data_IF_042160280036
#
_entry.id   IF_042160280036
#
_cell.length_a   1.000
_cell.length_b   1.000
_cell.length_c   1.000
_cell.angle_alpha   90.00
_cell.angle_beta   90.00
_cell.angle_gamma   90.00
#
_symmetry.space_group_name_H-M   'P 1'
#
loop_
_entity.id
_entity.type
_entity.pdbx_description
1 polymer ?
#
# COMPACT_ATOMS: atom_id res chain seq x y z
N UNK A 1 1.75 29.84 -6.51
CA UNK A 1 0.86 29.43 -8.06
C UNK A 1 2.20 28.94 -8.50
N UNK A 2 2.40 27.60 -8.89
CA UNK A 2 3.48 26.63 -9.35
C UNK A 2 3.56 27.00 -10.77
N UNK A 3 2.86 27.13 -11.69
CA UNK A 3 2.89 27.91 -12.61
C UNK A 3 3.08 29.00 -12.87
N UNK A 4 2.81 30.37 -12.09
CA UNK A 4 3.09 31.64 -12.33
C UNK A 4 3.78 32.65 -11.64
N UNK A 5 4.08 31.85 -10.30
CA UNK A 5 4.74 32.56 -9.57
C UNK A 5 3.62 33.33 -8.27
N UNK A 6 2.45 34.15 -9.12
CA UNK A 6 1.36 34.46 -8.19
C UNK A 6 0.87 34.13 -7.14
N UNK A 7 0.74 34.72 -5.83
CA UNK A 7 -0.34 34.37 -5.00
C UNK A 7 -1.90 33.67 -5.20
N UNK A 8 -1.85 32.65 -4.51
CA UNK A 8 -3.21 32.06 -4.94
C UNK A 8 -3.92 31.93 -3.57
N UNK A 9 -5.98 32.13 -4.06
CA UNK A 9 -6.51 32.30 -3.23
C UNK A 9 -7.07 30.83 -2.78
N UNK A 10 -8.06 30.83 -1.63
CA UNK A 10 -9.06 29.93 -1.55
C UNK A 10 -10.04 29.91 -2.30
N UNK A 11 -10.11 29.09 -2.83
CA UNK A 11 -12.06 29.19 -3.27
C UNK A 11 -12.80 28.46 -2.49
N UNK A 12 -14.06 29.18 -2.93
CA UNK A 12 -14.79 29.57 -1.93
C UNK A 12 -16.08 28.22 -2.16
N UNK A 13 -16.12 27.32 -3.35
CA UNK A 13 -17.51 26.41 -3.39
C UNK A 13 -16.32 24.95 -3.59
N UNK A 14 -15.10 24.82 -3.77
CA UNK A 14 -14.65 24.01 -4.09
C UNK A 14 -12.77 23.95 -2.95
N UNK A 15 -12.20 22.83 -2.52
CA UNK A 15 -11.33 23.00 -1.41
C UNK A 15 -9.86 22.86 -2.20
N UNK A 16 -10.01 23.72 -3.05
CA UNK A 16 -8.58 24.01 -3.90
C UNK A 16 -8.14 25.57 -3.94
N UNK A 17 -6.52 26.15 -4.26
CA UNK A 17 -6.06 26.85 -4.51
C UNK A 17 -6.59 27.47 -5.54
N UNK A 18 -7.00 28.87 -6.00
CA UNK A 18 -7.44 29.76 -7.75
C UNK A 18 -5.95 30.59 -7.91
N UNK A 19 -5.79 30.27 -8.69
CA UNK A 19 -4.74 31.28 -9.37
C UNK A 19 -5.69 32.37 -10.28
N UNK A 20 -5.72 33.70 -9.66
CA UNK A 20 -6.84 34.37 -10.95
C UNK A 20 -5.80 35.27 -11.64
N UNK A 21 -4.54 35.04 -11.86
CA UNK A 21 -3.85 35.55 -12.57
C UNK A 21 -3.76 34.76 -13.73
N UNK A 22 -3.10 33.17 -13.61
CA UNK A 22 -3.47 32.38 -14.67
C UNK A 22 -4.10 31.16 -14.68
N UNK A 23 -5.67 31.28 -13.82
CA UNK A 23 -6.63 30.35 -13.83
C UNK A 23 -6.09 28.72 -13.44
N UNK A 24 -4.54 28.64 -12.70
CA UNK A 24 -4.59 27.25 -12.33
C UNK A 24 -5.14 27.15 -10.94
N UNK A 25 -5.22 25.88 -11.10
CA UNK A 25 -6.14 25.02 -9.92
C UNK A 25 -5.23 24.15 -9.35
N UNK A 26 -5.16 24.18 -7.65
CA UNK A 26 -4.55 23.38 -7.26
C UNK A 26 -4.99 22.23 -5.71
N UNK A 27 -5.39 21.68 -5.95
CA UNK A 27 -6.39 20.51 -5.25
C UNK A 27 -5.18 20.06 -4.13
N UNK A 28 -6.27 19.75 -2.50
CA UNK A 28 -4.91 18.92 -1.92
C UNK A 28 -4.33 17.68 -2.63
N UNK A 29 -3.17 17.29 -2.31
CA UNK A 29 -2.61 16.69 -3.00
C UNK A 29 -3.33 15.08 -2.37
N UNK A 30 -3.28 13.56 -2.84
CA UNK A 30 -3.69 12.59 -1.54
C UNK A 30 -2.59 11.61 -2.98
N UNK A 31 -1.76 10.70 -2.77
CA UNK A 31 -1.12 9.72 -2.95
C UNK A 31 -1.55 8.44 -2.77
N UNK A 32 -2.25 7.64 -3.58
CA UNK A 32 -2.32 6.76 -3.69
C UNK A 32 -1.31 5.11 -3.49
N UNK A 33 -1.37 4.15 -2.49
CA UNK A 33 -0.83 3.17 -1.91
C UNK A 33 -1.75 2.38 -1.73
N UNK A 34 -0.89 1.28 -2.61
CA UNK A 34 -1.52 -0.16 -2.03
C UNK A 34 -0.63 -0.71 -0.83
N UNK A 35 -1.47 -1.46 0.03
CA UNK A 35 -1.05 -2.77 1.33
C UNK A 35 -1.33 -3.96 0.20
N UNK A 36 -0.55 -4.66 0.27
CA UNK A 36 -0.94 -6.25 -0.75
C UNK A 36 -0.79 -7.63 0.52
N UNK A 37 -1.59 -7.90 0.73
CA UNK A 37 -1.80 -9.66 1.66
C UNK A 37 -1.87 -10.69 0.25
N UNK A 38 -0.63 -11.22 0.33
CA UNK A 38 -0.47 -12.34 -0.74
C UNK A 38 -0.46 -13.30 0.32
N UNK A 39 -0.95 -14.64 -0.81
CA UNK A 39 -1.84 -15.26 0.04
C UNK A 39 -1.32 -16.86 -0.87
N UNK A 40 -1.10 -17.83 -0.13
CA UNK A 40 -0.88 -18.98 -0.81
C UNK A 40 -1.66 -20.27 0.40
N UNK A 41 -2.99 -20.46 -0.46
CA UNK A 41 -4.10 -21.54 0.48
C UNK A 41 -4.09 -20.67 1.82
N UNK A 42 -3.04 -21.87 2.97
CA UNK A 42 -3.06 -21.07 4.35
C UNK A 42 -2.58 -20.73 5.16
N UNK A 43 -1.26 -19.96 3.95
CA UNK A 43 -0.47 -18.96 3.91
C UNK A 43 -0.57 -17.18 3.92
N UNK A 44 0.47 -17.17 4.45
CA UNK A 44 0.09 -15.44 3.56
C UNK A 44 1.63 -14.66 3.93
N UNK A 45 2.46 -14.03 3.10
CA UNK A 45 3.38 -13.47 3.02
C UNK A 45 3.71 -12.28 3.82
N UNK A 46 4.20 -12.37 4.83
CA UNK A 46 4.69 -11.02 5.58
C UNK A 46 6.29 -10.73 5.45
N UNK A 47 6.54 -9.75 5.32
CA UNK A 47 7.76 -8.81 5.32
C UNK A 47 8.29 -7.57 6.33
N UNK A 48 9.54 -7.15 6.74
CA UNK A 48 10.27 -6.45 7.12
C UNK A 48 11.09 -5.07 6.50
N UNK A 49 10.43 -3.96 6.70
CA UNK A 49 11.39 -3.13 6.25
C UNK A 49 13.01 -3.25 6.13
N UNK A 50 13.82 -2.85 5.25
CA UNK A 50 14.99 -2.51 5.64
C UNK A 50 15.36 -1.04 5.97
N UNK A 51 16.31 -0.99 6.90
CA UNK A 51 16.82 0.38 7.54
C UNK A 51 16.21 1.14 8.38
N UNK A 52 14.43 0.60 8.60
CA UNK A 52 13.92 1.41 9.17
C UNK A 52 13.54 1.44 10.18
N UNK A 53 13.14 2.01 11.30
CA UNK A 53 12.93 1.97 12.76
C UNK A 53 11.43 0.72 13.06
N UNK A 54 10.50 0.88 12.34
CA UNK A 54 9.82 0.01 12.64
C UNK A 54 10.24 -1.65 12.19
N UNK A 55 10.00 -2.29 13.28
CA UNK A 55 10.73 -3.65 13.04
C UNK A 55 9.48 -4.67 13.39
N UNK A 56 8.13 -4.56 12.91
CA UNK A 56 7.26 -5.33 13.06
C UNK A 56 7.00 -6.27 11.55
N UNK A 57 6.43 -7.11 11.41
CA UNK A 57 5.60 -7.81 10.44
C UNK A 57 4.55 -6.74 9.66
N UNK A 58 5.12 -6.41 8.67
CA UNK A 58 4.08 -5.74 7.76
C UNK A 58 3.74 -6.86 6.38
N UNK A 59 2.75 -6.31 5.45
CA UNK A 59 2.29 -6.37 4.43
C UNK A 59 2.93 -5.55 3.60
N UNK A 60 3.66 -5.90 1.81
CA UNK A 60 3.77 -5.18 1.06
C UNK A 60 3.14 -3.68 0.69
N UNK A 61 3.90 -3.29 0.47
CA UNK A 61 3.15 -1.55 0.44
C UNK A 61 4.22 -0.85 -0.58
N UNK A 62 3.65 -0.11 -1.48
CA UNK A 62 3.80 1.06 -2.33
C UNK A 62 2.79 2.13 -2.94
N UNK A 63 3.57 2.59 -3.57
CA UNK A 63 3.15 4.00 -4.36
C UNK A 63 2.27 3.31 -5.69
N UNK A 64 1.29 3.95 -6.05
CA UNK A 64 1.01 3.94 -7.85
C UNK A 64 1.48 4.90 -8.46
N UNK A 65 2.06 4.32 -9.11
CA UNK A 65 2.85 5.88 -10.26
C UNK A 65 1.44 5.90 -11.59
N UNK A 66 2.29 7.21 -12.36
CA UNK A 66 1.46 7.55 -13.01
C UNK A 66 1.04 6.94 -14.50
N UNK A 67 -0.29 7.20 -14.48
CA UNK A 67 -0.64 5.57 -15.49
C UNK A 67 -1.36 4.59 -15.36
N UNK A 68 -0.95 4.09 -13.98
CA UNK A 68 -1.37 2.73 -13.75
C UNK A 68 -2.57 2.58 -12.95
N UNK A 69 -3.06 1.05 -12.95
CA UNK A 69 -4.67 0.96 -12.26
C UNK A 69 -3.42 0.55 -10.96
N UNK A 70 -4.41 0.37 -10.18
CA UNK A 70 -4.42 0.41 -8.87
C UNK A 70 -3.94 -1.38 -8.43
N UNK A 71 -4.35 -2.24 -9.44
CA UNK A 71 -4.57 -3.66 -9.52
C UNK A 71 -2.62 -3.83 -10.26
N UNK A 72 -2.65 -2.68 -11.16
CA UNK A 72 -1.13 -2.69 -12.14
C UNK A 72 -0.26 -3.10 -11.00
N UNK A 73 -0.34 -1.96 -9.88
CA UNK A 73 0.50 -1.57 -8.97
C UNK A 73 0.69 -2.94 -7.79
N UNK A 74 -0.73 -3.32 -7.22
CA UNK A 74 -0.63 -4.72 -6.42
C UNK A 74 0.54 -5.23 -7.62
N UNK A 75 0.28 -5.67 -8.55
CA UNK A 75 1.73 -6.94 -9.32
C UNK A 75 2.54 -6.56 -9.93
N UNK A 76 3.00 -5.27 -9.55
CA UNK A 76 4.31 -4.57 -9.60
C UNK A 76 5.20 -4.40 -8.66
N UNK A 77 4.16 -4.63 -7.57
CA UNK A 77 4.84 -3.96 -6.42
C UNK A 77 5.18 -5.42 -5.67
N UNK A 78 4.50 -6.51 -6.02
CA UNK A 78 4.75 -7.63 -5.57
C UNK A 78 5.97 -8.24 -6.39
N UNK A 79 6.36 -7.62 -7.65
CA UNK A 79 7.18 -8.78 -8.59
C UNK A 79 8.57 -7.67 -7.95
N UNK A 80 8.61 -6.42 -7.85
CA UNK A 80 9.40 -5.87 -7.36
C UNK A 80 10.45 -6.31 -6.11
N UNK A 81 9.39 -6.06 -4.93
CA UNK A 81 9.96 -6.61 -3.58
C UNK A 81 10.34 -7.71 -3.58
N UNK A 82 9.44 -8.54 -4.30
CA UNK A 82 9.76 -9.87 -3.50
C UNK A 82 9.26 -11.50 -5.22
N UNK A 83 10.01 -10.60 -6.30
CA UNK A 83 9.92 -11.51 -7.50
C UNK A 83 8.57 -12.25 -7.58
N UNK A 84 7.26 -12.65 -7.03
CA UNK A 84 6.09 -12.95 -7.03
C UNK A 84 5.39 -12.61 -7.99
N UNK A 85 4.47 -13.93 -8.89
CA UNK A 85 3.26 -13.47 -9.72
C UNK A 85 2.18 -13.46 -8.74
N UNK A 86 1.44 -12.72 -9.17
CA UNK A 86 -0.08 -12.83 -8.57
C UNK A 86 -1.25 -12.82 -9.36
N UNK A 87 -2.53 -13.39 -8.93
CA UNK A 87 -3.84 -13.51 -9.48
C UNK A 87 -5.38 -13.06 -8.43
N UNK A 88 -6.30 -12.73 -8.75
CA UNK A 88 -7.78 -13.03 -8.19
C UNK A 88 -7.12 -12.11 -7.16
N UNK A 89 -6.96 -10.54 -7.95
CA UNK A 89 -6.35 -9.22 -6.85
C UNK A 89 -8.20 -9.22 -6.77
N UNK A 90 -7.98 -8.56 -5.19
CA UNK A 90 -9.43 -8.43 -4.30
C UNK A 90 -9.17 -7.14 -3.58
N UNK A 91 -10.00 -6.52 -3.95
CA UNK A 91 -9.96 -4.89 -3.01
C UNK A 91 -10.74 -5.53 -1.65
N UNK A 92 -9.90 -5.11 -0.33
CA UNK A 92 -10.41 -4.87 0.84
C UNK A 92 -11.31 -4.33 1.38
N UNK A 93 -10.44 -2.79 1.30
CA UNK A 93 -10.79 -1.58 2.34
C UNK A 93 -9.78 -0.04 2.44
N UNK A 94 -10.11 0.92 2.54
CA UNK A 94 -9.01 1.90 2.32
C UNK A 94 -8.95 2.73 3.62
N UNK A 95 -7.67 3.17 3.91
CA UNK A 95 -7.33 3.72 5.52
C UNK A 95 -6.77 5.11 4.44
N UNK A 96 -7.13 6.21 5.02
CA UNK A 96 -6.37 7.94 5.43
C UNK A 96 -4.66 7.53 5.88
N UNK A 97 -3.72 7.79 5.39
CA UNK A 97 -2.30 7.37 6.41
C UNK A 97 -2.43 9.28 7.13
N UNK A 98 -2.17 8.73 8.28
CA UNK A 98 -2.68 10.29 9.10
C UNK A 98 -1.15 11.09 9.08
N UNK A 99 0.23 10.63 8.47
CA UNK A 99 1.69 10.70 8.80
C UNK A 99 1.60 11.52 7.56
N UNK A 100 0.79 11.18 6.05
CA UNK A 100 1.43 12.15 5.16
C UNK A 100 0.18 12.14 4.31
N UNK A 101 0.15 12.49 2.99
CA UNK A 101 -1.16 12.35 1.79
C UNK A 101 -1.15 11.40 1.21
N UNK A 102 -1.44 10.17 1.93
CA UNK A 102 -1.63 9.08 1.24
C UNK A 102 -2.99 8.32 1.17
N UNK A 103 -3.25 7.64 0.90
CA UNK A 103 -4.83 7.18 0.67
C UNK A 103 -4.25 5.66 0.19
N UNK A 104 -3.94 4.46 1.46
CA UNK A 104 -4.12 3.44 1.84
C UNK A 104 -5.27 2.82 1.40
N UNK A 105 -4.48 2.03 0.05
CA UNK A 105 -5.77 0.92 -0.40
C UNK A 105 -5.43 -0.74 -0.09
N UNK A 106 -6.10 -1.60 0.62
CA UNK A 106 -5.40 -2.52 0.86
C UNK A 106 -6.26 -3.60 -0.17
N UNK A 107 -5.48 -4.90 -0.90
CA UNK A 107 -5.57 -5.90 -1.33
C UNK A 107 -5.60 -7.35 -0.72
N UNK A 108 -5.73 -8.00 -1.28
CA UNK A 108 -5.48 -9.60 -1.12
C UNK A 108 -5.17 -10.48 -2.21
N UNK A 109 -4.45 -10.74 -2.63
CA UNK A 109 -4.39 -11.74 -3.69
C UNK A 109 -3.57 -12.77 -3.78
N UNK A 110 -4.07 -13.81 -4.21
CA UNK A 110 -3.48 -15.52 -5.05
C UNK A 110 -2.33 -15.45 -5.29
N UNK A 111 -1.25 -16.21 -4.83
CA UNK A 111 -0.08 -16.69 -5.62
C UNK A 111 -0.37 -17.08 -6.68
N UNK A 112 0.61 -16.91 -7.87
CA UNK A 112 0.62 -17.46 -9.36
C UNK A 112 2.11 -18.02 -9.65
N UNK A 113 2.39 -19.17 -9.70
CA UNK A 113 3.02 -19.56 -10.07
C UNK A 113 3.99 -20.64 -8.55
N UNK A 114 5.17 -19.75 -8.72
CA UNK A 114 6.20 -20.41 -7.85
C UNK A 114 6.08 -19.86 -6.31
N UNK A 115 6.62 -20.09 -5.14
CA UNK A 115 6.28 -19.49 -4.04
C UNK A 115 8.04 -19.04 -3.50
N UNK A 116 8.86 -19.61 -4.52
CA UNK A 116 10.08 -18.83 -4.25
C UNK A 116 10.54 -17.54 -4.01
N UNK A 117 10.69 -16.72 -3.02
CA UNK A 117 10.83 -15.18 -2.61
C UNK A 117 12.27 -14.90 -3.33
N UNK A 118 12.12 -13.77 -4.33
CA UNK A 118 13.47 -13.10 -4.75
C UNK A 118 13.32 -11.67 -4.10
N UNK A 119 13.87 -11.21 -2.66
CA UNK A 119 14.05 -10.48 -2.32
C UNK A 119 14.77 -9.01 -2.66
N UNK A 120 14.52 -7.84 -2.60
CA UNK A 120 14.69 -6.92 -2.87
C UNK A 120 15.14 -6.20 -1.45
N UNK A 121 16.65 -6.28 -1.32
CA UNK A 121 17.47 -5.77 -0.18
C UNK A 121 17.37 -4.61 0.36
N UNK A 122 17.17 -3.59 -0.69
CA UNK A 122 17.08 -2.08 -0.76
C UNK A 122 16.20 -1.69 0.30
N UNK A 123 14.87 -2.97 -0.21
CA UNK A 123 13.22 -2.57 0.49
C UNK A 123 12.97 -2.79 1.24
N UNK A 124 13.42 -4.05 1.49
CA UNK A 124 13.06 -5.44 2.10
C UNK A 124 14.17 -5.94 2.92
N UNK A 125 14.22 -5.76 4.78
CA UNK A 125 15.34 -7.31 5.76
C UNK A 125 15.19 -8.23 5.68
N UNK A 126 13.44 -8.65 4.97
CA UNK A 126 12.76 -9.63 4.91
C UNK A 126 11.60 -10.46 4.39
N UNK A 127 11.38 -11.44 3.58
CA UNK A 127 9.82 -11.60 3.71
C UNK A 127 9.80 -13.41 3.56
N UNK A 128 8.62 -13.71 4.15
CA UNK A 128 8.69 -14.86 4.49
C UNK A 128 6.81 -15.10 4.72
N UNK A 129 6.95 -17.04 4.35
CA UNK A 129 5.55 -17.13 4.80
C UNK A 129 5.46 -17.31 5.75
N UNK A 130 4.01 -17.12 6.05
CA UNK A 130 3.14 -17.39 7.56
C UNK A 130 1.98 -18.50 7.06
N UNK A 131 2.53 -19.26 8.01
CA UNK A 131 0.98 -20.47 7.82
C UNK A 131 -0.13 -19.77 8.81
N UNK A 132 -1.42 -19.71 8.87
CA UNK A 132 -2.57 -18.86 9.31
C UNK A 132 -2.70 -19.13 10.96
N UNK A 133 -1.67 -19.98 11.92
CA UNK A 133 -2.11 -20.39 12.92
C UNK A 133 -0.35 -19.98 13.57
N UNK A 134 0.43 -19.56 12.42
CA UNK A 134 1.73 -19.33 13.17
C UNK A 134 1.94 -17.80 13.00
N UNK A 135 1.37 -17.39 12.62
CA UNK A 135 1.64 -15.74 12.15
C UNK A 135 1.47 -14.95 13.92
N UNK A 136 2.49 -13.93 14.06
CA UNK A 136 3.16 -13.96 15.33
C UNK A 136 2.39 -12.38 15.65
N UNK A 137 1.62 -12.02 15.03
CA UNK A 137 0.86 -10.56 15.25
C UNK A 137 0.19 -10.72 16.10
N UNK A 138 -0.13 -9.59 17.32
CA UNK A 138 -1.28 -9.20 17.69
C UNK A 138 -2.07 -7.92 17.54
N UNK A 139 -3.62 -8.07 17.48
CA UNK A 139 -4.51 -7.03 17.30
C UNK A 139 -4.34 -5.76 17.56
N UNK A 140 -3.98 -4.98 16.47
CA UNK A 140 -3.78 -3.41 16.72
C UNK A 140 -5.30 -2.99 16.26
N UNK A 141 -5.71 -1.93 16.28
CA UNK A 141 -6.44 -0.98 16.23
C UNK A 141 -5.86 0.18 14.82
N UNK A 142 -4.84 0.51 14.82
CA UNK A 142 -3.72 1.51 14.62
C UNK A 142 -3.76 1.41 12.72
N UNK A 143 -3.65 0.04 12.12
CA UNK A 143 -2.94 0.14 10.82
C UNK A 143 -4.06 -1.07 10.16
N UNK A 144 -4.32 -0.57 8.78
CA UNK A 144 -4.98 -1.31 7.64
C UNK A 144 -4.20 -2.77 7.39
N UNK A 145 -2.92 -2.68 7.69
CA UNK A 145 -1.71 -3.45 7.78
C UNK A 145 -2.17 -4.86 9.02
N UNK A 146 -2.17 -4.36 10.17
CA UNK A 146 -2.76 -5.11 11.22
C UNK A 146 -3.60 -5.46 10.96
N UNK A 147 -4.99 -4.81 10.73
CA UNK A 147 -6.39 -5.59 10.20
C UNK A 147 -5.95 -6.71 9.43
N UNK A 148 -5.40 -6.60 8.23
CA UNK A 148 -5.63 -7.19 7.33
C UNK A 148 -4.66 -8.47 7.50
N UNK A 149 -3.35 -8.68 8.10
CA UNK A 149 -3.10 -10.17 8.98
C UNK A 149 -3.60 -10.61 9.95
N UNK A 150 -4.64 -9.72 10.62
CA UNK A 150 -5.74 -9.81 11.34
C UNK A 150 -6.85 -10.83 11.08
N UNK A 151 -6.98 -10.27 9.95
CA UNK A 151 -8.70 -10.76 9.29
C UNK A 151 -7.91 -12.41 8.92
N UNK A 152 -6.85 -12.31 7.98
CA UNK A 152 -6.25 -13.99 7.61
C UNK A 152 -6.23 -14.45 8.58
N UNK A 153 -5.71 -14.43 9.73
CA UNK A 153 -5.31 -15.48 10.56
C UNK A 153 -6.67 -15.74 11.50
N UNK A 154 -7.70 -15.12 11.23
CA UNK A 154 -8.90 -15.56 11.76
C UNK A 154 -9.86 -16.27 10.70
N UNK A 155 -9.65 -16.42 9.60
CA UNK A 155 -9.57 -17.19 8.38
C UNK A 155 -11.14 -16.29 8.37
N UNK A 156 -11.44 -15.22 8.00
CA UNK A 156 -12.11 -14.19 7.67
C UNK A 156 -12.42 -13.99 6.53
N UNK A 157 -10.78 -14.08 5.12
CA UNK A 157 -10.61 -13.93 4.25
C UNK A 157 -9.80 -14.54 3.31
#
# INVERSE_FOLDING_TARGET
>A
CGRCGHKMRHDTKERMLFCEHCRNMEFPKICPAVIVGVTDGNRILMSKYAGRSYKKYALLAGFTEIGETVEETVAREVMEEVGLKVKNIRYYKSQPWAFSDTLLMGFYCDLDGDAEVTLDEEELALAEWFERDEIPVEPSRDSLTNEMIIKFKQGEV
#
